data_IF_585363490647
#
_entry.id   IF_585363490647
#
_cell.length_a   1.000
_cell.length_b   1.000
_cell.length_c   1.000
_cell.angle_alpha   90.00
_cell.angle_beta   90.00
_cell.angle_gamma   90.00
#
_symmetry.space_group_name_H-M   'P 1'
#
loop_
_entity.id
_entity.type
_entity.pdbx_description
1 polymer ?
#
# COMPACT_ATOMS: atom_id res chain seq x y z
N UNK A 1 -16.88 5.69 5.87
CA UNK A 1 -16.04 4.85 6.09
C UNK A 1 -16.47 3.53 5.23
N UNK A 2 -15.89 3.36 4.47
CA UNK A 2 -16.09 2.02 3.31
C UNK A 2 -15.31 0.79 4.51
N UNK A 3 -16.05 -0.81 4.00
CA UNK A 3 -15.37 -2.02 5.01
C UNK A 3 -14.16 -2.38 3.90
N UNK A 4 -13.18 -3.15 5.17
CA UNK A 4 -12.04 -3.34 3.90
C UNK A 4 -12.23 -3.86 2.62
N UNK A 5 -13.24 -4.85 2.85
CA UNK A 5 -13.69 -5.63 1.51
C UNK A 5 -14.08 -4.92 1.00
N UNK A 6 -15.29 -3.51 0.77
CA UNK A 6 -15.09 -2.40 0.19
C UNK A 6 -14.59 -1.99 -1.04
N UNK A 7 -13.24 -1.79 -0.26
CA UNK A 7 -12.23 -0.99 -0.68
C UNK A 7 -11.43 -1.89 -1.43
N UNK A 8 -10.58 -3.30 -1.03
CA UNK A 8 -10.01 -4.18 -1.58
C UNK A 8 -10.78 -4.43 -3.28
N UNK A 9 -12.24 -4.77 -2.96
CA UNK A 9 -13.33 -5.02 -3.96
C UNK A 9 -13.47 -3.91 -5.66
N UNK A 10 -13.47 -2.77 -5.13
CA UNK A 10 -13.34 -1.53 -6.14
C UNK A 10 -12.04 -1.05 -6.53
N UNK A 11 -10.92 -1.63 -5.71
CA UNK A 11 -8.89 -1.26 -5.97
C UNK A 11 -8.76 -1.65 -7.19
N UNK A 12 -7.78 -1.48 -7.78
CA UNK A 12 -6.80 -2.19 -8.97
C UNK A 12 -5.62 -1.69 -8.86
N UNK A 13 -4.76 -0.74 -8.60
CA UNK A 13 -3.57 -0.52 -8.41
C UNK A 13 -3.18 0.11 -7.18
N UNK A 14 -2.12 -1.13 -6.81
CA UNK A 14 -1.60 -1.00 -5.46
C UNK A 14 -0.19 -0.17 -5.06
N UNK A 15 0.54 0.79 -4.93
CA UNK A 15 1.55 1.23 -5.23
C UNK A 15 1.72 0.42 -3.52
N UNK A 16 3.33 -0.33 -3.29
CA UNK A 16 3.76 -1.07 -2.40
C UNK A 16 4.93 -0.09 -1.76
N UNK A 17 4.91 0.39 -0.87
CA UNK A 17 5.82 1.17 -0.02
C UNK A 17 6.92 0.36 0.96
N UNK A 18 8.11 0.31 0.32
CA UNK A 18 9.20 -0.25 0.85
C UNK A 18 8.92 -2.18 0.65
N UNK A 19 8.57 -2.09 -0.94
CA UNK A 19 9.03 -3.28 -1.39
C UNK A 19 9.98 -3.92 -1.51
N UNK A 20 10.35 -5.54 -1.58
CA UNK A 20 11.85 -5.74 -1.62
C UNK A 20 11.93 -6.59 -2.95
N UNK A 21 13.22 -6.72 -3.62
CA UNK A 21 12.97 -7.66 -4.68
C UNK A 21 13.41 -9.25 -3.87
N UNK A 22 13.53 -9.29 -2.95
CA UNK A 22 14.46 -10.66 -1.97
C UNK A 22 12.72 -11.59 -2.28
N UNK A 23 12.83 -12.69 -2.49
CA UNK A 23 11.34 -13.34 -2.46
C UNK A 23 11.00 -13.62 -1.06
N UNK A 24 11.80 -13.99 -0.54
CA UNK A 24 11.86 -13.82 1.16
C UNK A 24 11.16 -13.51 2.18
N UNK A 25 11.02 -11.69 1.44
CA UNK A 25 10.72 -10.60 2.57
C UNK A 25 9.34 -10.52 2.46
N UNK A 26 8.31 -10.53 3.09
CA UNK A 26 6.97 -9.91 3.32
C UNK A 26 6.62 -9.14 2.43
N UNK A 27 6.84 -7.99 2.09
CA UNK A 27 6.22 -6.96 1.49
C UNK A 27 6.35 -7.38 -0.15
N UNK A 28 7.72 -8.39 -0.81
CA UNK A 28 7.79 -9.29 -2.12
C UNK A 28 6.62 -10.78 -1.97
N UNK A 29 6.34 -11.28 -1.11
CA UNK A 29 5.84 -11.87 -1.07
C UNK A 29 3.91 -11.73 -0.87
N UNK A 30 3.82 -10.37 -0.29
CA UNK A 30 2.38 -9.99 -0.54
C UNK A 30 2.28 -9.66 -1.75
N UNK A 31 2.99 -8.59 -2.14
CA UNK A 31 2.67 -7.85 -3.45
C UNK A 31 2.72 -8.79 -4.47
N UNK A 32 3.82 -10.10 -4.88
CA UNK A 32 3.40 -11.23 -5.68
C UNK A 32 2.01 -11.87 -5.47
N UNK A 33 1.32 -11.86 -4.24
CA UNK A 33 -0.27 -12.64 -4.49
C UNK A 33 -1.54 -11.97 -4.67
N UNK A 34 -1.20 -10.61 -4.16
CA UNK A 34 -2.01 -9.33 -4.91
C UNK A 34 -1.68 -9.23 -6.39
N UNK A 35 -0.49 -9.32 -7.00
CA UNK A 35 -0.45 -9.59 -8.51
C UNK A 35 -1.07 -10.74 -9.05
N UNK A 36 -1.00 -12.03 -8.04
CA UNK A 36 -1.71 -12.86 -8.66
C UNK A 36 -3.46 -12.98 -8.48
N UNK A 37 -3.48 -12.33 -7.90
CA UNK A 37 -5.30 -12.05 -7.27
C UNK A 37 -5.48 -10.80 -8.65
N UNK A 38 -5.24 -10.36 -9.20
CA UNK A 38 -5.46 -9.48 -10.28
C UNK A 38 -5.17 -7.78 -9.98
N UNK A 39 -4.51 -7.60 -9.33
CA UNK A 39 -3.99 -6.05 -8.49
C UNK A 39 -2.69 -5.71 -9.89
N UNK A 40 -2.73 -4.39 -10.08
CA UNK A 40 -1.78 -3.66 -10.38
C UNK A 40 -0.92 -3.54 -9.50
N UNK A 41 0.63 -3.62 -9.24
CA UNK A 41 1.57 -3.22 -8.25
C UNK A 41 2.24 -2.40 -8.96
N UNK A 42 2.63 -1.46 -7.95
CA UNK A 42 3.90 -0.59 -8.09
C UNK A 42 4.34 -0.52 -7.53
N UNK A 43 5.72 -1.22 -7.42
CA UNK A 43 7.09 -1.00 -6.55
C UNK A 43 7.35 0.86 -6.40
N UNK A 44 7.51 1.08 -4.60
CA UNK A 44 8.05 1.83 -4.05
C UNK A 44 9.26 1.71 -3.42
N UNK A 45 10.31 1.85 -3.91
CA UNK A 45 11.47 1.60 -3.02
C UNK A 45 12.68 2.24 -3.61
N UNK A 46 13.80 3.74 -2.96
CA UNK A 46 14.42 4.23 -3.89
C UNK A 46 15.98 3.29 -3.34
N UNK A 47 16.12 1.83 -3.34
CA UNK A 47 17.25 1.39 -3.41
C UNK A 47 17.33 0.39 -4.90
N UNK A 48 16.17 0.83 -5.55
CA UNK A 48 15.87 0.16 -6.98
C UNK A 48 15.19 0.82 -7.75
N UNK A 49 15.52 0.62 -9.10
CA UNK A 49 14.81 0.97 -10.47
C UNK A 49 14.06 0.16 -11.08
N UNK A 50 14.29 -1.36 -11.07
CA UNK A 50 13.09 -2.00 -10.91
C UNK A 50 13.06 -3.15 -9.93
N UNK A 51 11.70 -3.75 -9.67
CA UNK A 51 11.52 -5.02 -9.60
C UNK A 51 10.54 -6.01 -9.91
N UNK A 52 10.87 -7.11 -10.17
CA UNK A 52 9.74 -8.48 -11.16
C UNK A 52 9.38 -7.69 -12.03
N UNK A 53 10.71 -6.54 -12.88
CA UNK A 53 10.32 -6.42 -14.15
C UNK A 53 9.93 -5.06 -14.34
N UNK A 54 8.99 -4.63 -13.00
CA UNK A 54 8.32 -3.37 -12.97
C UNK A 54 9.29 -2.20 -12.70
N UNK A 55 8.49 -0.92 -12.77
CA UNK A 55 9.35 0.17 -12.75
C UNK A 55 9.18 0.38 -11.60
N UNK A 56 10.32 0.76 -10.57
CA UNK A 56 10.42 0.71 -9.23
C UNK A 56 10.65 2.57 -8.89
N UNK A 57 9.28 3.13 -8.09
CA UNK A 57 9.79 4.12 -8.09
C UNK A 57 10.44 4.82 -6.92
N UNK A 58 11.12 5.77 -6.35
CA UNK A 58 12.00 6.32 -4.96
C UNK A 58 10.80 6.28 -4.28
N UNK A 59 9.86 7.27 -4.21
CA UNK A 59 8.86 7.89 -3.89
C UNK A 59 7.00 8.25 -4.50
N UNK A 60 6.47 7.96 -3.34
CA UNK A 60 5.08 8.32 -3.67
C UNK A 60 4.58 9.03 -5.12
N UNK A 61 5.18 10.18 -4.42
CA UNK A 61 4.60 11.29 -5.67
C UNK A 61 5.07 11.39 -6.96
N UNK A 62 5.98 10.41 -7.32
CA UNK A 62 6.76 10.44 -8.87
C UNK A 62 5.55 9.51 -9.66
N UNK A 63 4.71 9.29 -8.96
CA UNK A 63 3.54 8.04 -9.56
C UNK A 63 2.50 8.83 -10.19
N UNK A 64 2.60 8.78 -11.92
CA UNK A 64 2.04 9.41 -12.84
C UNK A 64 0.83 8.75 -12.57
N UNK A 65 0.26 7.79 -12.42
CA UNK A 65 -0.89 6.88 -12.95
C UNK A 65 -1.81 7.09 -11.36
N UNK A 66 -3.14 7.31 -11.09
CA UNK A 66 -4.18 7.12 -9.95
C UNK A 66 -3.87 5.55 -9.29
N UNK A 67 -2.88 5.85 -8.14
CA UNK A 67 -3.02 4.90 -6.98
C UNK A 67 -4.58 4.56 -6.18
N UNK A 68 -5.18 3.35 -6.02
CA UNK A 68 -6.04 2.73 -5.18
C UNK A 68 -5.66 2.72 -3.77
N UNK A 69 -4.36 2.17 -3.63
CA UNK A 69 -4.19 1.36 -2.30
C UNK A 69 -2.81 1.51 -2.16
N UNK A 70 -2.32 2.64 -1.16
CA UNK A 70 -0.78 2.40 -0.67
C UNK A 70 -0.35 1.07 0.52
N UNK A 71 0.21 0.15 0.04
CA UNK A 71 1.02 -0.69 1.25
C UNK A 71 2.15 -0.63 1.95
N UNK A 72 1.74 -0.18 3.46
CA UNK A 72 3.19 0.31 3.93
C UNK A 72 3.91 -0.71 4.22
N UNK A 73 5.11 -1.26 4.04
CA UNK A 73 6.27 -1.89 4.70
C UNK A 73 7.28 -1.22 5.32
N UNK A 74 6.84 0.34 5.56
CA UNK A 74 7.90 0.87 6.20
C UNK A 74 8.12 0.59 7.71
N UNK A 75 9.23 0.78 8.41
CA UNK A 75 9.50 0.84 9.96
C UNK A 75 8.62 2.21 10.45
N UNK A 76 8.22 1.86 11.28
CA UNK A 76 6.92 2.74 12.50
C UNK A 76 7.44 4.09 12.40
N UNK A 77 8.80 3.86 13.10
CA UNK A 77 9.79 5.39 12.99
C UNK A 77 9.50 6.47 11.85
N UNK A 78 9.23 6.08 10.90
CA UNK A 78 9.05 6.75 9.67
C UNK A 78 7.58 7.00 9.49
N UNK A 79 6.63 6.24 10.03
CA UNK A 79 5.19 7.13 9.79
C UNK A 79 4.71 8.45 9.43
N UNK A 80 5.22 9.69 9.97
CA UNK A 80 5.31 11.30 9.40
C UNK A 80 5.34 10.76 7.86
N UNK A 81 7.04 10.31 7.67
CA UNK A 81 7.44 10.63 6.38
C UNK A 81 6.48 10.40 5.71
N UNK A 82 6.37 8.66 5.89
CA UNK A 82 4.77 8.45 4.51
C UNK A 82 3.22 9.09 5.06
N UNK A 83 3.19 9.49 5.82
CA UNK A 83 2.18 10.21 5.94
C UNK A 83 2.52 11.43 4.84
N UNK A 84 2.99 12.66 4.83
CA UNK A 84 3.91 13.11 3.85
C UNK A 84 3.63 12.58 2.39
N UNK A 85 4.59 11.87 1.99
CA UNK A 85 4.25 11.03 1.18
C UNK A 85 3.25 11.07 0.62
N UNK A 86 2.37 10.44 1.13
CA UNK A 86 1.05 9.77 0.66
C UNK A 86 0.18 11.37 0.11
N UNK A 87 0.29 12.06 1.34
CA UNK A 87 -0.68 13.83 0.93
C UNK A 87 0.22 14.15 -0.32
N UNK A 88 1.11 14.00 -0.21
CA UNK A 88 1.81 14.77 -1.83
C UNK A 88 1.62 14.29 -3.03
N UNK A 89 0.74 12.97 -3.14
CA UNK A 89 0.30 12.84 -4.05
C UNK A 89 -0.93 13.36 -4.72
N UNK A 90 -0.82 12.78 -6.24
CA UNK A 90 -1.87 13.45 -6.81
C UNK A 90 -2.72 13.12 -8.16
N UNK A 91 -3.73 12.14 -8.39
CA UNK A 91 -4.62 12.59 -7.21
C UNK A 91 -4.23 10.95 -5.56
N UNK A 92 -4.81 11.91 -4.39
CA UNK A 92 -4.68 10.88 -3.46
C UNK A 92 -5.64 9.63 -3.31
N UNK A 93 -4.79 8.65 -3.03
CA UNK A 93 -4.90 6.93 -2.68
C UNK A 93 -6.38 7.07 -2.03
N UNK A 94 -7.51 6.03 -2.63
CA UNK A 94 -8.53 6.29 -1.77
C UNK A 94 -8.25 5.60 -0.30
N UNK A 95 -7.35 4.74 -0.25
CA UNK A 95 -6.74 4.06 1.20
C UNK A 95 -5.46 3.78 1.27
N UNK A 96 -4.97 3.86 2.57
CA UNK A 96 -3.31 3.58 3.26
C UNK A 96 -3.83 2.54 3.97
N UNK A 97 -2.82 1.19 4.25
CA UNK A 97 -2.66 0.36 4.81
C UNK A 97 -1.31 -0.26 5.15
N UNK A 98 -1.41 0.19 6.72
CA UNK A 98 0.05 0.18 7.37
C UNK A 98 -0.51 -1.69 7.43
N UNK A 99 0.88 -2.45 7.49
CA UNK A 99 1.16 -3.29 7.30
C UNK A 99 1.34 -4.17 8.94
N UNK A 100 1.46 -5.17 9.26
CA UNK A 100 2.10 -5.56 10.98
C UNK A 100 3.50 -4.52 11.19
N UNK A 101 3.21 -3.80 12.14
CA UNK A 101 4.26 -3.68 13.05
C UNK A 101 4.88 -2.24 11.73
N UNK A 102 3.83 -1.95 10.78
CA UNK A 102 4.49 -0.37 10.21
C UNK A 102 4.38 0.87 10.32
N UNK A 103 3.23 0.89 11.76
CA UNK A 103 3.19 2.02 12.48
C UNK A 103 1.74 2.28 11.90
N UNK A 104 1.79 3.57 11.97
CA UNK A 104 0.37 4.39 10.93
C UNK A 104 -0.26 4.82 12.35
N UNK A 105 -0.55 4.36 13.26
CA UNK A 105 -1.45 4.92 14.70
C UNK A 105 -1.44 6.62 14.93
N UNK A 106 0.23 6.78 14.55
CA UNK A 106 0.00 8.54 14.96
C UNK A 106 -0.24 9.18 13.65
N UNK A 107 -0.75 8.85 12.78
CA UNK A 107 -1.10 9.52 11.37
C UNK A 107 -2.24 8.94 10.83
N UNK A 108 -2.92 8.29 11.48
CA UNK A 108 -4.33 8.06 11.06
C UNK A 108 -5.26 8.56 11.10
N UNK A 109 -5.27 9.79 11.87
CA UNK A 109 -6.04 10.38 11.68
C UNK A 109 -6.59 11.88 10.78
N UNK A 110 -5.15 12.10 10.78
CA UNK A 110 -4.22 13.19 9.91
C UNK A 110 -4.43 12.71 7.87
N UNK A 111 -4.66 11.31 7.72
CA UNK A 111 -4.67 11.08 6.70
C UNK A 111 -6.50 10.90 6.48
N UNK A 112 -7.55 10.10 7.50
CA UNK A 112 -8.45 10.35 7.30
C UNK A 112 -9.48 11.62 7.28
N UNK A 113 -8.98 12.41 7.58
CA UNK A 113 -9.32 14.14 7.34
C UNK A 113 -9.15 14.86 6.25
N UNK A 114 -8.19 13.58 4.99
CA UNK A 114 -8.22 14.21 3.92
C UNK A 114 -9.30 12.94 2.92
N UNK A 115 -9.92 12.07 3.19
CA UNK A 115 -10.50 11.17 2.89
C UNK A 115 -10.40 9.63 2.10
N UNK A 116 -9.25 9.82 3.40
CA UNK A 116 -8.28 8.31 2.58
C UNK A 116 -8.87 7.56 3.78
N UNK A 117 -9.38 6.06 3.28
CA UNK A 117 -9.32 4.85 4.35
C UNK A 117 -7.90 4.40 4.54
N UNK A 118 -8.40 4.41 6.23
CA UNK A 118 -6.98 3.82 6.98
C UNK A 118 -7.19 2.56 7.78
N UNK A 119 -6.03 1.36 7.53
CA UNK A 119 -6.29 0.29 8.10
C UNK A 119 -4.93 0.67 8.90
N UNK A 120 -4.62 0.23 10.07
CA UNK A 120 -3.40 0.10 10.57
C UNK A 120 -3.42 -1.63 11.50
N UNK A 121 -1.87 -1.70 11.67
CA UNK A 121 -1.81 -3.12 11.85
C UNK A 121 -2.09 -4.44 11.50
N UNK A 122 -1.86 -4.76 10.23
CA UNK A 122 -3.72 -5.21 9.56
C UNK A 122 -2.72 -5.83 8.34
N UNK A 123 -2.78 -6.99 7.75
CA UNK A 123 -2.13 -8.04 6.90
C UNK A 123 -3.16 -7.69 5.70
N UNK A 124 -3.22 -6.71 4.39
CA UNK A 124 -3.78 -6.34 3.20
C UNK A 124 -3.94 -8.34 2.75
N UNK A 125 -3.20 -8.97 2.76
CA UNK A 125 -3.32 -10.53 2.12
C UNK A 125 -4.26 -11.32 2.80
N UNK A 126 -4.16 -11.40 4.27
CA UNK A 126 -5.61 -12.02 4.91
C UNK A 126 -6.53 -11.77 5.11
N UNK A 127 -6.78 -10.09 5.07
CA UNK A 127 -7.74 -9.88 4.77
C UNK A 127 -8.87 -9.57 3.01
N UNK A 128 -7.81 -9.26 2.21
CA UNK A 128 -8.05 -9.78 0.86
C UNK A 128 -8.97 -11.24 0.67
N UNK A 129 -8.23 -12.34 1.95
CA UNK A 129 -8.29 -14.00 1.73
C UNK A 129 -9.85 -14.02 2.27
N UNK A 130 -10.18 -13.41 3.29
CA UNK A 130 -11.54 -13.36 3.88
C UNK A 130 -12.23 -13.09 2.68
N UNK A 131 -12.23 -11.84 2.46
CA UNK A 131 -12.68 -11.00 1.47
C UNK A 131 -13.65 -11.56 0.26
N UNK A 132 -12.39 -12.58 -0.39
CA UNK A 132 -12.26 -13.14 -1.13
C UNK A 132 -13.13 -14.76 -1.42
N UNK A 133 -13.09 -15.09 -0.26
CA UNK A 133 -13.94 -16.70 0.30
C UNK A 133 -15.50 -16.18 0.26
N UNK A 134 -15.92 -14.81 -0.06
CA UNK A 134 -17.38 -14.63 -0.14
C UNK A 134 -17.80 -14.46 -1.53
N UNK A 135 -17.61 -14.76 -2.32
CA UNK A 135 -18.18 -14.94 -4.12
C UNK A 135 -17.99 -16.28 -4.70
#
# INVERSE_FOLDING_TARGET
MNTACEVLESARRIAVLGMSPKPHRTSHAIAMYLQGAGFEIVPVNPGHEHIEGLRCYRKLEAISEPVDIVDVFRAAEHEHEVCAEVLAMDPLPKAVWFQLNAGGFGVEDELRERGIEVFVDSCIKVVHSICSGKR
#
